data_IF_553433208921
#
_entry.id   IF_553433208921
#
_cell.length_a   1.000
_cell.length_b   1.000
_cell.length_c   1.000
_cell.angle_alpha   90.00
_cell.angle_beta   90.00
_cell.angle_gamma   90.00
#
_symmetry.space_group_name_H-M   'P 1'
#
loop_
_entity.id
_entity.type
_entity.pdbx_description
1 polymer ?
#
# COMPACT_ATOMS: atom_id res chain seq x y z
N UNK A 1 2.41 -3.45 10.79
CA UNK A 1 3.73 -2.84 11.04
C UNK A 1 4.48 -4.03 11.78
N UNK A 2 5.58 -3.88 11.71
CA UNK A 2 6.71 -4.89 12.35
C UNK A 2 7.53 -4.73 13.61
N UNK A 3 8.35 -5.56 13.87
CA UNK A 3 9.38 -5.36 15.20
C UNK A 3 10.26 -5.21 14.56
N UNK A 4 10.53 -5.30 13.42
CA UNK A 4 11.55 -4.59 13.18
C UNK A 4 11.87 -2.84 12.38
N UNK A 5 11.18 -2.33 12.87
CA UNK A 5 10.61 -0.97 12.46
C UNK A 5 10.06 -0.87 10.67
N UNK A 6 9.88 -1.82 10.51
CA UNK A 6 9.74 -1.90 8.73
C UNK A 6 7.49 -1.84 8.79
N UNK A 7 7.61 -1.46 7.74
CA UNK A 7 6.27 -1.52 6.92
C UNK A 7 5.87 -2.19 5.86
N UNK A 8 5.18 -2.72 5.86
CA UNK A 8 4.87 -4.23 4.76
C UNK A 8 4.23 -3.74 4.34
N UNK A 9 3.21 -4.62 3.10
CA UNK A 9 2.33 -3.91 1.98
C UNK A 9 2.10 -5.21 1.80
N UNK A 10 1.69 -6.27 2.07
CA UNK A 10 1.71 -7.33 1.60
C UNK A 10 0.14 -7.77 0.86
N UNK A 11 0.44 -8.59 -0.78
CA UNK A 11 -0.78 -9.09 -1.29
C UNK A 11 -1.68 -10.35 -0.83
N UNK A 12 -3.31 -10.10 -0.78
CA UNK A 12 -4.14 -11.16 0.00
C UNK A 12 -3.86 -12.63 -0.77
N UNK A 13 -3.78 -12.27 -1.63
CA UNK A 13 -3.87 -13.38 -2.89
C UNK A 13 -2.59 -14.33 -2.97
N UNK A 14 -1.76 -14.22 -2.42
CA UNK A 14 -0.46 -14.92 -2.26
C UNK A 14 0.90 -15.00 -1.11
N UNK A 15 0.74 -14.15 -0.02
CA UNK A 15 1.04 -13.53 1.18
C UNK A 15 2.29 -12.84 0.79
N UNK A 16 2.64 -12.45 -0.70
CA UNK A 16 3.97 -11.79 -1.16
C UNK A 16 4.16 -10.63 -1.10
N UNK A 17 4.83 -9.52 0.11
CA UNK A 17 5.10 -8.95 0.02
C UNK A 17 5.57 -8.15 -1.29
N UNK A 18 4.76 -6.96 -1.68
CA UNK A 18 4.49 -6.49 -2.23
C UNK A 18 5.69 -4.71 -2.38
N UNK A 19 5.80 -4.47 -1.18
CA UNK A 19 6.64 -2.93 -0.52
C UNK A 19 7.10 -3.40 1.13
N UNK A 20 8.07 -2.54 1.33
CA UNK A 20 8.63 -2.48 2.65
C UNK A 20 9.07 -1.07 2.33
N UNK A 21 8.65 -0.16 3.54
CA UNK A 21 9.36 1.00 3.83
C UNK A 21 10.02 1.33 5.42
N UNK A 22 10.98 1.79 5.60
CA UNK A 22 11.56 1.73 6.62
C UNK A 22 11.66 3.22 6.96
N UNK A 23 11.12 4.08 7.98
CA UNK A 23 12.05 5.20 8.62
C UNK A 23 11.21 5.20 9.82
N UNK A 24 10.51 4.19 10.54
CA UNK A 24 10.37 4.28 12.18
C UNK A 24 11.27 3.84 12.55
N UNK A 25 12.30 4.79 13.91
CA UNK A 25 13.08 3.85 14.48
C UNK A 25 12.96 3.29 15.55
N UNK A 26 12.08 2.55 15.81
CA UNK A 26 11.04 1.62 16.57
C UNK A 26 10.17 0.96 16.28
N UNK A 27 9.83 -0.21 17.26
CA UNK A 27 9.10 -0.87 16.47
C UNK A 27 7.45 -0.22 16.05
N UNK A 28 6.76 -0.56 14.58
CA UNK A 28 5.76 -0.04 14.65
C UNK A 28 3.80 -0.63 15.20
N UNK A 29 3.81 0.01 15.99
CA UNK A 29 2.61 -0.02 17.24
C UNK A 29 1.47 -0.32 16.09
N UNK A 30 1.16 1.09 15.70
CA UNK A 30 0.06 1.02 15.13
C UNK A 30 0.00 1.12 13.23
N UNK A 31 -1.58 1.04 13.27
CA UNK A 31 -1.16 1.54 11.44
C UNK A 31 -2.39 2.10 11.34
N UNK A 32 -2.58 2.81 10.45
CA UNK A 32 -4.40 3.10 9.56
C UNK A 32 -4.45 3.64 8.36
N UNK A 33 -4.90 3.18 7.30
CA UNK A 33 -5.70 3.25 6.11
C UNK A 33 -6.74 4.49 6.15
N UNK A 34 -6.35 5.23 5.07
CA UNK A 34 -7.75 6.38 3.99
C UNK A 34 -8.44 5.44 3.81
N UNK A 35 -10.07 6.10 3.98
CA UNK A 35 -10.83 5.22 2.92
C UNK A 35 -11.00 5.20 1.45
N UNK A 36 -9.82 6.26 0.82
CA UNK A 36 -9.54 6.23 -0.48
C UNK A 36 -8.47 5.47 -0.89
N UNK A 37 -7.60 4.81 0.13
CA UNK A 37 -6.45 3.98 -0.09
C UNK A 37 -5.62 5.04 -0.38
N UNK A 38 -5.36 6.36 -0.72
CA UNK A 38 -4.27 6.78 -1.20
C UNK A 38 -3.15 7.42 0.00
N UNK A 39 -3.62 7.16 1.42
CA UNK A 39 -2.82 7.66 2.30
C UNK A 39 -3.14 6.35 3.60
N UNK A 40 -1.50 5.96 3.91
CA UNK A 40 -1.26 5.22 5.17
C UNK A 40 -0.71 6.36 6.24
N UNK A 41 -1.16 5.98 7.73
CA UNK A 41 -0.61 6.51 8.52
C UNK A 41 -0.02 5.58 9.60
N UNK A 42 1.29 5.76 9.62
CA UNK A 42 1.72 4.77 11.04
C UNK A 42 2.28 5.11 12.26
N UNK A 43 1.96 5.03 13.41
CA UNK A 43 2.46 4.96 14.32
C UNK A 43 3.34 3.95 15.70
N UNK A 44 4.32 4.47 16.15
CA UNK A 44 5.73 3.58 16.85
C UNK A 44 5.86 3.87 17.99
N UNK A 45 6.56 2.90 18.54
CA UNK A 45 7.13 2.74 20.21
C UNK A 45 8.17 4.20 20.10
N UNK A 46 8.70 4.60 18.63
CA UNK A 46 9.62 5.89 18.63
C UNK A 46 8.89 7.27 19.06
N UNK A 47 7.75 7.10 19.37
CA UNK A 47 6.89 8.29 19.78
C UNK A 47 5.99 9.43 18.85
N UNK A 48 6.36 8.82 17.12
CA UNK A 48 6.30 9.33 15.92
C UNK A 48 4.75 8.65 15.45
N UNK A 49 4.47 9.41 14.34
CA UNK A 49 3.50 9.24 13.86
C UNK A 49 3.87 9.58 12.28
N UNK A 50 3.89 8.86 11.35
CA UNK A 50 4.32 8.79 10.16
C UNK A 50 3.25 9.06 9.03
N UNK A 51 3.24 10.06 8.06
CA UNK A 51 1.92 9.80 7.09
C UNK A 51 2.70 9.41 5.72
N UNK A 52 1.61 8.39 5.17
CA UNK A 52 2.41 8.18 3.56
C UNK A 52 1.66 8.07 2.60
N UNK A 53 2.52 8.67 1.35
CA UNK A 53 1.10 8.19 0.34
C UNK A 53 1.52 6.93 -0.42
N UNK A 54 0.19 6.76 -0.82
CA UNK A 54 0.40 4.75 -1.43
C UNK A 54 -0.15 5.31 -2.71
N UNK A 55 0.23 4.70 -3.95
CA UNK A 55 0.32 4.87 -5.12
C UNK A 55 0.08 3.36 -5.66
N UNK A 56 -1.45 2.90 -6.56
CA UNK A 56 -1.77 1.83 -6.78
C UNK A 56 -2.02 2.18 -8.66
N UNK A 57 -0.32 1.75 -9.02
CA UNK A 57 -0.24 1.91 -10.71
C UNK A 57 -1.27 0.51 -11.54
N UNK A 58 -2.47 0.44 -11.70
CA UNK A 58 -3.18 -0.03 -12.13
C UNK A 58 -2.37 -0.08 -13.54
N UNK A 59 -1.75 -1.69 -13.90
CA UNK A 59 -1.16 -1.57 -15.09
C UNK A 59 -2.19 -1.28 -16.28
N UNK A 60 -1.44 0.00 -16.96
CA UNK A 60 -3.03 0.32 -17.98
C UNK A 60 -2.69 -1.10 -19.03
N UNK A 61 -3.97 -1.74 -19.33
CA UNK A 61 -4.06 -2.24 -20.70
C UNK A 61 -3.80 -1.25 -22.25
N UNK A 62 -2.32 -1.51 -22.59
CA UNK A 62 -1.65 -0.69 -23.57
C UNK A 62 -1.86 -2.37 -24.43
N UNK A 63 -3.13 -2.06 -25.14
CA UNK A 63 -3.86 -2.76 -25.86
C UNK A 63 -2.89 -2.65 -27.52
N UNK A 64 -1.55 -2.90 -27.71
CA UNK A 64 -1.30 -2.09 -29.39
C UNK A 64 -2.20 -3.19 -30.45
N UNK A 65 -2.86 -2.83 -30.62
CA UNK A 65 -3.98 -3.56 -31.21
C UNK A 65 -3.13 -3.75 -32.93
N UNK A 66 -3.03 -4.85 -33.39
CA UNK A 66 -1.70 -5.61 -34.88
C UNK A 66 -1.77 -4.43 -36.16
N UNK A 67 -1.13 -4.15 -36.72
CA UNK A 67 -0.86 -3.64 -38.10
C UNK A 67 -1.49 -5.36 -38.49
N UNK A 68 -1.81 -4.78 -39.66
CA UNK A 68 -2.77 -6.36 -40.58
C UNK A 68 -1.49 -6.80 -41.47
N UNK A 69 -0.58 -7.28 -41.85
CA UNK A 69 -0.04 -8.51 -42.58
C UNK A 69 -0.75 -9.43 -43.17
N UNK A 70 -1.00 -9.45 -44.21
CA UNK A 70 -1.42 -10.43 -45.37
C UNK A 70 -0.41 -11.24 -45.37
N UNK A 71 -1.21 -12.22 -45.57
CA UNK A 71 -0.42 -13.92 -46.42
C UNK A 71 -0.36 -15.28 -45.84
N UNK A 72 -1.38 -16.09 -46.37
CA UNK A 72 -1.05 -17.10 -46.51
C UNK A 72 -0.87 -18.55 -45.32
N UNK A 73 -1.46 -19.43 -45.49
CA UNK A 73 -0.88 -20.31 -44.97
C UNK A 73 -1.53 -21.58 -43.84
N UNK A 74 -3.07 -22.42 -43.42
CA UNK A 74 -2.66 -23.45 -42.69
C UNK A 74 -3.56 -23.26 -41.24
N UNK A 75 -4.80 -23.56 -41.15
CA UNK A 75 -5.45 -23.53 -39.97
C UNK A 75 -5.15 -25.18 -39.80
N UNK A 76 -5.29 -26.01 -38.44
CA UNK A 76 -6.39 -26.34 -37.53
C UNK A 76 -6.73 -25.61 -36.16
N UNK A 77 -8.23 -25.46 -35.81
CA UNK A 77 -8.89 -26.57 -34.69
C UNK A 77 -7.98 -25.88 -33.41
N UNK A 78 -9.66 -24.95 -33.22
CA UNK A 78 -10.21 -24.58 -31.60
C UNK A 78 -10.12 -25.76 -30.64
N UNK A 79 -9.75 -25.70 -29.79
CA UNK A 79 -10.12 -26.09 -28.28
C UNK A 79 -10.43 -24.57 -26.99
N UNK A 80 -11.34 -24.51 -27.02
CA UNK A 80 -11.67 -23.58 -26.14
C UNK A 80 -11.61 -24.33 -24.81
N UNK A 81 -10.89 -23.89 -24.27
CA UNK A 81 -10.63 -23.96 -23.07
C UNK A 81 -10.92 -22.66 -21.72
N UNK A 82 -11.91 -22.20 -21.22
CA UNK A 82 -12.12 -21.27 -20.36
C UNK A 82 -11.34 -21.42 -19.39
N UNK A 83 -10.64 -21.08 -18.86
CA UNK A 83 -9.98 -21.50 -17.72
C UNK A 83 -9.36 -19.50 -17.50
N UNK A 84 -10.22 -19.04 -16.77
CA UNK A 84 -10.41 -17.35 -15.88
C UNK A 84 -9.28 -17.68 -15.14
N UNK A 85 -7.94 -17.56 -15.85
CA UNK A 85 -6.51 -17.25 -14.90
C UNK A 85 -5.73 -16.73 -15.12
N UNK A 86 -5.71 -15.60 -16.29
CA UNK A 86 -4.96 -14.97 -16.67
C UNK A 86 -5.00 -13.43 -16.51
N UNK A 87 -5.66 -12.37 -15.11
CA UNK A 87 -5.63 -11.45 -14.62
C UNK A 87 -4.88 -11.33 -13.19
N UNK A 88 -3.62 -12.23 -13.16
CA UNK A 88 -2.69 -11.27 -12.61
C UNK A 88 -1.83 -10.21 -13.14
N UNK A 89 -2.61 -9.18 -13.11
CA UNK A 89 -2.23 -8.04 -13.76
C UNK A 89 -1.67 -7.27 -12.53
N UNK A 90 -0.58 -7.76 -12.49
CA UNK A 90 0.81 -7.09 -11.51
C UNK A 90 0.91 -5.63 -11.06
N UNK A 91 -0.40 -5.77 -9.80
CA UNK A 91 -0.94 -4.45 -8.97
C UNK A 91 0.77 -3.96 -8.39
N UNK A 92 0.92 -2.92 -9.07
CA UNK A 92 2.54 -2.23 -8.66
C UNK A 92 1.68 -1.22 -7.53
N UNK A 93 1.65 -1.91 -6.11
CA UNK A 93 1.59 -0.97 -5.33
C UNK A 93 2.76 0.09 -5.03
N UNK A 94 3.33 1.18 -4.19
CA UNK A 94 4.22 1.94 -4.05
C UNK A 94 3.89 2.98 -3.10
N UNK A 95 5.10 2.90 -2.25
CA UNK A 95 4.43 3.86 -0.61
C UNK A 95 5.52 4.91 -1.06
N UNK A 96 5.09 6.29 -1.03
CA UNK A 96 6.00 7.27 -1.27
C UNK A 96 6.30 8.00 0.32
N UNK A 97 6.91 8.17 0.98
CA UNK A 97 7.37 9.11 2.06
C UNK A 97 8.08 8.06 2.88
N UNK A 98 8.48 8.69 4.12
CA UNK A 98 7.14 9.79 4.63
C UNK A 98 7.02 11.18 4.42
N UNK A 99 5.82 11.11 3.91
CA UNK A 99 5.64 12.62 3.57
C UNK A 99 5.57 13.83 4.89
N UNK A 100 5.00 13.13 5.94
CA UNK A 100 4.91 13.73 7.05
C UNK A 100 5.50 12.87 8.28
N UNK A 101 6.15 13.88 9.12
CA UNK A 101 6.59 13.53 10.54
C UNK A 101 5.49 14.42 11.70
N UNK A 102 5.00 13.67 12.57
CA UNK A 102 3.76 14.00 13.41
C UNK A 102 4.27 13.73 14.74
N UNK A 103 4.97 14.64 15.38
CA UNK A 103 5.60 14.79 16.79
C UNK A 103 4.63 15.15 17.63
N UNK A 104 4.65 14.80 19.34
CA UNK A 104 4.14 15.37 19.90
C UNK A 104 3.48 14.36 21.42
N UNK A 105 3.77 12.91 20.79
CA UNK A 105 3.71 12.10 21.90
C UNK A 105 5.29 11.81 22.53
N UNK A 106 4.54 11.61 23.95
CA UNK A 106 5.80 11.34 24.99
C UNK A 106 5.70 9.85 25.28
N UNK A 107 5.07 9.44 25.04
CA UNK A 107 5.17 7.71 25.01
C UNK A 107 4.52 7.09 23.40
N UNK A 108 4.70 5.58 23.81
CA UNK A 108 4.33 5.08 22.05
C UNK A 108 2.82 5.50 21.97
N UNK A 109 2.71 5.50 20.96
CA UNK A 109 1.69 5.82 19.63
C UNK A 109 0.78 4.09 19.77
N UNK A 110 -0.38 4.12 20.44
CA UNK A 110 -1.33 2.80 20.71
C UNK A 110 -1.88 2.51 19.64
N UNK A 111 -2.87 3.85 18.84
CA UNK A 111 -3.89 3.60 17.98
C UNK A 111 -3.33 5.01 17.41
N UNK A 112 -3.99 4.96 15.84
CA UNK A 112 -4.09 6.01 15.13
C UNK A 112 -5.20 5.94 13.70
N UNK A 113 -5.90 6.55 13.56
CA UNK A 113 -6.62 6.68 12.22
C UNK A 113 -6.53 7.54 11.19
N UNK A 114 -6.96 7.70 10.46
CA UNK A 114 -6.88 8.74 9.24
C UNK A 114 -8.08 8.90 8.33
N UNK A 115 -8.74 10.28 8.62
CA UNK A 115 -10.02 10.72 7.45
C UNK A 115 -9.39 11.62 6.31
N UNK A 116 -8.88 10.78 4.99
CA UNK A 116 -8.74 11.66 3.75
C UNK A 116 -10.00 12.94 3.45
N UNK A 117 -11.59 12.97 3.70
CA UNK A 117 -11.90 13.69 3.55
C UNK A 117 -12.22 15.00 4.11
N UNK A 118 -11.80 14.94 5.31
CA UNK A 118 -11.24 15.90 6.65
C UNK A 118 -9.67 16.22 6.86
N UNK A 119 -9.08 15.78 6.02
CA UNK A 119 -7.30 15.79 6.42
C UNK A 119 -7.05 16.05 7.48
N UNK A 120 -7.63 14.93 8.35
CA UNK A 120 -7.47 14.89 9.77
C UNK A 120 -6.74 13.28 10.07
N UNK A 121 -5.73 13.30 11.16
CA UNK A 121 -5.48 11.90 11.58
C UNK A 121 -5.35 12.14 13.32
N UNK A 122 -5.94 11.37 13.70
CA UNK A 122 -6.22 11.11 15.50
C UNK A 122 -5.07 9.59 15.66
N UNK A 123 -4.73 9.94 16.96
CA UNK A 123 -3.97 8.67 17.60
C UNK A 123 -3.92 9.37 19.02
N UNK A 124 -3.37 8.38 19.75
CA UNK A 124 -3.43 7.92 21.38
C UNK A 124 -2.02 7.37 22.01
N UNK A 125 -2.04 7.64 23.29
CA UNK A 125 -0.70 6.98 23.84
C UNK A 125 -1.34 6.87 25.56
N UNK A 126 -0.44 6.23 25.92
CA UNK A 126 -1.00 6.26 27.52
C UNK A 126 -0.17 7.04 28.67
N UNK A 127 -0.01 7.80 27.68
CA UNK A 127 -0.07 9.48 28.71
C UNK A 127 -0.65 10.56 28.43
N UNK A 128 -1.34 11.24 29.19
CA UNK A 128 -2.16 12.07 29.15
C UNK A 128 -1.64 13.66 29.44
N UNK A 129 -0.39 13.98 29.54
CA UNK A 129 0.54 14.66 29.19
C UNK A 129 0.29 15.81 27.93
N UNK A 130 -0.74 16.85 27.71
CA UNK A 130 -1.12 17.91 27.42
C UNK A 130 -0.14 18.83 27.89
N UNK A 131 0.64 19.01 27.33
CA UNK A 131 1.43 20.57 27.36
C UNK A 131 0.67 21.72 26.14
#
# INVERSE_FOLDING_TARGET
GHADNSVRVISSDGAKTLETAHAHCAPVTCLGLSPDSKYLVTGSRDTTILLWRIHTALASHSNVISEPSTGTGTQPSSSSNSSSHLIEKNRRLRIEGPIQVLQGHQSEVRSCCVSSDLGIVVSCSDTSDVL
#
